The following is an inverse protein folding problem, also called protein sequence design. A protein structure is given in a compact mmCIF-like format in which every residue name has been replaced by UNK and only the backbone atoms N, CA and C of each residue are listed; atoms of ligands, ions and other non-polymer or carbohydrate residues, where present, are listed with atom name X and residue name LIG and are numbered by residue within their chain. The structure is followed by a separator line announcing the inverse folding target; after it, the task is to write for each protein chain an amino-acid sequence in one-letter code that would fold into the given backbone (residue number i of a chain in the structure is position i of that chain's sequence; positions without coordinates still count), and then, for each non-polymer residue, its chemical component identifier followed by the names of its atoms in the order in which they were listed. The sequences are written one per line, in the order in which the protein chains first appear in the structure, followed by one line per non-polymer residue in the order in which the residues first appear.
data_IF_775581203024
#
_entry.id   IF_775581203024
#
_cell.length_a   1.000
_cell.length_b   1.000
_cell.length_c   1.000
_cell.angle_alpha   90.00
_cell.angle_beta   90.00
_cell.angle_gamma   90.00
#
_symmetry.space_group_name_H-M   'P 1'
#
loop_
_entity.id
_entity.type
_entity.pdbx_description
1 polymer ?
#
# COMPACT_ATOMS: atom_id res chain seq x y z
N UNK A 1 -13.10 -0.70 -8.66
CA UNK A 1 -12.72 -1.01 -8.91
C UNK A 1 -12.08 0.26 -9.76
N UNK A 2 -12.14 0.61 -11.12
CA UNK A 2 -11.32 1.35 -12.06
C UNK A 2 -11.33 2.72 -11.52
N UNK A 3 -12.66 3.45 -10.66
CA UNK A 3 -11.93 4.68 -10.47
C UNK A 3 -11.68 4.96 -8.64
N UNK A 4 -11.06 4.02 -8.18
CA UNK A 4 -10.51 4.17 -7.18
C UNK A 4 -9.15 4.32 -7.64
N UNK A 5 -8.22 3.28 -8.41
CA UNK A 5 -7.28 3.52 -8.81
C UNK A 5 -7.28 5.12 -9.76
N UNK A 6 -7.93 5.36 -10.51
CA UNK A 6 -7.85 6.69 -11.69
C UNK A 6 -7.45 8.01 -10.19
N UNK A 7 -8.50 8.06 -9.49
CA UNK A 7 -8.03 8.76 -7.74
C UNK A 7 -6.95 9.05 -7.79
N UNK A 8 -6.51 7.89 -7.40
CA UNK A 8 -4.89 8.14 -7.20
C UNK A 8 -3.92 8.31 -7.91
N UNK A 9 -3.93 8.05 -9.62
CA UNK A 9 -3.14 8.53 -10.62
C UNK A 9 -2.96 9.86 -10.31
N UNK A 10 -4.10 11.04 -9.70
CA UNK A 10 -4.32 11.88 -9.54
C UNK A 10 -3.31 12.69 -8.77
N UNK A 11 -3.22 12.22 -7.67
CA UNK A 11 -2.44 12.60 -6.75
C UNK A 11 -0.53 12.42 -7.11
N UNK A 12 0.13 11.64 -8.20
CA UNK A 12 1.14 11.96 -8.71
C UNK A 12 1.27 12.05 -10.19
N UNK A 13 0.21 13.67 -10.33
CA UNK A 13 -0.11 13.82 -11.51
C UNK A 13 0.56 12.74 -12.87
N UNK A 14 -0.26 11.40 -12.69
CA UNK A 14 -0.44 11.04 -14.28
C UNK A 14 -1.17 11.49 -15.08
N UNK A 15 -2.16 11.92 -14.32
CA UNK A 15 -3.70 13.08 -15.06
C UNK A 15 -3.73 14.10 -14.15
N UNK A 16 -4.22 15.04 -14.77
CA UNK A 16 -4.95 16.05 -13.46
C UNK A 16 -6.41 16.39 -14.03
N UNK A 17 -7.01 16.85 -13.32
CA UNK A 17 -8.33 17.22 -12.96
C UNK A 17 -8.98 17.68 -14.26
N UNK A 18 -10.04 17.25 -14.49
CA UNK A 18 -10.59 18.00 -15.30
C UNK A 18 -11.47 19.20 -15.06
N UNK A 19 -11.86 19.35 -13.62
CA UNK A 19 -12.63 20.28 -12.56
C UNK A 19 -11.79 20.09 -11.38
N UNK A 20 -11.99 21.28 -10.80
CA UNK A 20 -11.85 21.63 -9.27
C UNK A 20 -9.68 21.26 -9.08
N UNK A 21 -9.20 20.97 -7.98
CA UNK A 21 -8.01 21.15 -7.83
C UNK A 21 -7.88 19.74 -7.08
N UNK A 22 -6.27 18.86 -6.91
CA UNK A 22 -6.19 17.77 -6.33
C UNK A 22 -4.99 18.93 -5.70
N UNK A 23 -4.85 18.73 -4.27
CA UNK A 23 -3.93 19.48 -3.14
C UNK A 23 -3.12 18.64 -2.42
N UNK A 24 -1.57 18.93 -2.07
CA UNK A 24 -0.99 17.59 -1.38
C UNK A 24 0.16 18.87 -1.01
N UNK A 25 -0.25 18.52 0.61
CA UNK A 25 0.31 19.08 1.68
C UNK A 25 0.07 21.41 1.47
N UNK A 26 -1.90 20.85 1.48
CA UNK A 26 -2.20 22.33 1.00
C UNK A 26 -2.24 23.01 -0.46
N UNK A 27 -0.95 22.53 -1.53
CA UNK A 27 -0.45 23.20 -2.49
C UNK A 27 -1.39 21.89 -3.52
N UNK A 28 -1.65 22.83 -4.60
CA UNK A 28 -1.81 22.30 -6.25
C UNK A 28 -1.13 21.52 -6.65
N UNK A 29 -1.42 20.12 -6.77
CA UNK A 29 -0.32 19.50 -7.38
C UNK A 29 0.10 20.15 -8.70
N UNK A 30 -0.58 20.83 -9.62
CA UNK A 30 -0.15 21.43 -10.83
C UNK A 30 1.26 22.70 -10.47
N UNK A 31 1.09 22.68 -9.17
CA UNK A 31 2.66 23.49 -8.55
C UNK A 31 3.62 23.26 -8.23
N UNK A 32 3.61 21.91 -8.09
CA UNK A 32 5.27 21.36 -7.73
C UNK A 32 5.70 21.00 -9.05
N UNK A 33 7.00 21.29 -9.18
CA UNK A 33 8.05 20.80 -9.75
C UNK A 33 7.43 18.83 -9.86
N UNK A 34 7.04 18.44 -11.27
CA UNK A 34 6.62 17.55 -11.41
C UNK A 34 7.31 15.81 -10.90
N UNK A 35 8.83 16.00 -10.69
CA UNK A 35 9.59 14.68 -10.08
C UNK A 35 9.67 15.19 -8.50
N UNK A 36 9.74 16.15 -8.02
CA UNK A 36 9.53 16.50 -6.32
C UNK A 36 8.62 16.10 -5.93
N UNK A 37 7.21 16.15 -6.70
CA UNK A 37 5.85 15.95 -6.07
C UNK A 37 6.21 13.97 -6.26
N UNK A 38 6.31 13.57 -7.55
CA UNK A 38 6.67 11.86 -7.52
C UNK A 38 7.60 11.12 -6.63
N UNK A 39 8.92 11.76 -6.30
CA UNK A 39 9.82 12.00 -5.67
C UNK A 39 9.06 11.40 -4.02
N UNK A 40 7.95 12.23 -3.56
CA UNK A 40 7.02 11.84 -2.74
C UNK A 40 6.20 11.61 -2.30
N UNK A 41 5.65 10.58 -3.57
CA UNK A 41 4.81 9.76 -3.26
C UNK A 41 5.43 8.03 -3.77
N UNK A 42 4.91 7.23 -3.23
CA UNK A 42 5.50 5.79 -3.58
C UNK A 42 4.10 5.08 -3.76
N UNK A 43 4.08 4.15 -4.35
CA UNK A 43 2.40 3.37 -4.83
C UNK A 43 3.14 2.07 -5.60
N UNK A 44 2.40 1.22 -4.38
CA UNK A 44 2.64 -0.43 -4.22
C UNK A 44 1.34 -0.47 -4.71
N UNK A 45 1.55 -1.34 -6.28
CA UNK A 45 -0.09 -1.83 -6.71
C UNK A 45 -0.19 -3.00 -6.68
N UNK A 46 -1.18 -3.84 -6.37
CA UNK A 46 -1.35 -5.56 -6.65
C UNK A 46 -0.48 -6.48 -7.23
N UNK A 47 0.08 -5.99 -8.67
CA UNK A 47 0.48 -6.58 -9.28
C UNK A 47 1.90 -5.98 -9.80
N UNK A 48 2.59 -5.93 -8.42
CA UNK A 48 3.98 -5.08 -8.64
C UNK A 48 5.29 -6.37 -9.11
N UNK A 49 6.35 -5.97 -9.88
CA UNK A 49 7.21 -6.36 -10.29
C UNK A 49 8.38 -6.89 -9.57
N UNK A 50 8.68 -7.87 -9.41
CA UNK A 50 10.18 -7.79 -9.00
C UNK A 50 11.38 -8.12 -10.32
N UNK A 51 12.67 -7.59 -10.55
CA UNK A 51 13.64 -8.07 -11.53
C UNK A 51 14.72 -9.40 -10.86
N UNK A 52 15.04 -9.75 -11.96
CA UNK A 52 16.31 -10.72 -11.94
C UNK A 52 17.43 -10.11 -10.95
N UNK A 53 17.80 -10.73 -9.99
CA UNK A 53 18.41 -10.07 -9.40
C UNK A 53 18.35 -10.62 -7.68
N UNK A 54 19.16 -10.03 -6.48
CA UNK A 54 19.36 -10.72 -5.22
C UNK A 54 17.96 -9.65 -4.41
N UNK A 55 17.42 -10.33 -3.55
CA UNK A 55 16.79 -9.43 -3.14
C UNK A 55 16.86 -8.03 -2.75
N UNK A 56 18.26 -7.84 -1.96
CA UNK A 56 19.38 -6.71 -1.83
C UNK A 56 19.22 -5.84 -3.10
N UNK A 57 19.55 -6.28 -4.04
CA UNK A 57 19.23 -5.49 -5.48
C UNK A 57 17.69 -4.98 -5.77
N UNK A 58 16.88 -5.88 -5.79
CA UNK A 58 15.71 -4.98 -6.01
C UNK A 58 14.79 -4.37 -4.65
N UNK A 59 15.76 -4.49 -3.25
CA UNK A 59 15.18 -3.37 -2.53
C UNK A 59 15.40 -2.16 -3.13
N UNK A 60 17.04 -2.65 -3.75
CA UNK A 60 17.13 -0.85 -3.94
C UNK A 60 17.23 -0.33 -5.43
N UNK A 61 16.22 -0.57 -5.91
CA UNK A 61 15.32 0.28 -6.77
C UNK A 61 14.38 1.06 -5.92
N UNK A 62 13.74 1.35 -5.16
CA UNK A 62 13.67 2.06 -3.93
C UNK A 62 14.21 3.20 -3.67
N UNK A 63 15.62 2.90 -3.49
CA UNK A 63 16.62 3.59 -2.70
C UNK A 63 17.94 3.21 -3.13
N UNK A 64 18.53 3.57 -4.08
CA UNK A 64 19.90 2.91 -4.78
C UNK A 64 20.91 3.00 -3.87
N UNK A 65 21.25 3.88 -2.56
CA UNK A 65 22.14 4.32 -1.25
C UNK A 65 21.41 3.86 -0.31
N UNK A 66 20.77 3.12 -0.26
CA UNK A 66 19.78 2.06 1.05
C UNK A 66 20.88 1.43 1.65
N UNK A 67 20.91 1.39 3.07
CA UNK A 67 21.61 0.96 3.85
C UNK A 67 21.27 -0.91 4.29
N UNK A 68 22.31 -1.51 4.58
CA UNK A 68 21.72 -2.70 5.06
C UNK A 68 20.52 -2.85 5.92
N UNK A 69 20.83 -1.87 6.74
CA UNK A 69 20.02 -1.62 8.67
C UNK A 69 18.93 -0.51 8.05
N UNK A 70 18.91 0.13 6.97
CA UNK A 70 17.43 0.85 6.64
C UNK A 70 16.98 -0.56 5.73
N UNK A 71 17.23 -1.44 4.80
CA UNK A 71 16.78 -2.40 4.01
C UNK A 71 16.01 -3.54 4.90
N UNK A 72 16.78 -3.99 6.45
CA UNK A 72 16.46 -4.81 7.24
C UNK A 72 14.98 -3.89 8.35
N UNK A 73 15.07 -2.78 8.12
CA UNK A 73 14.14 -2.30 9.04
C UNK A 73 12.90 -2.15 8.12
N UNK A 74 12.70 -1.91 6.65
CA UNK A 74 11.83 -1.65 5.70
C UNK A 74 11.72 -2.99 5.56
N UNK A 75 12.00 -4.14 5.35
CA UNK A 75 11.68 -4.88 5.69
C UNK A 75 11.15 -6.06 6.73
N UNK A 76 11.59 -5.54 7.90
CA UNK A 76 11.08 -5.58 9.33
C UNK A 76 8.92 -4.81 9.41
N UNK A 77 9.30 -3.86 8.75
CA UNK A 77 7.71 -2.78 8.96
C UNK A 77 7.08 -3.68 7.71
N UNK A 78 7.09 -4.11 6.60
CA UNK A 78 7.09 -5.24 5.48
C UNK A 78 6.34 -6.41 5.76
N UNK A 79 6.88 -6.54 7.23
CA UNK A 79 7.02 -8.29 7.79
C UNK A 79 7.16 -9.40 6.69
N UNK A 80 8.81 -8.84 5.95
CA UNK A 80 9.48 -9.66 5.15
C UNK A 80 11.04 -10.21 5.81
N UNK A 81 11.28 -9.60 6.75
CA UNK A 81 13.06 -9.79 6.85
C UNK A 81 12.43 -11.06 7.88
N UNK A 82 11.80 -11.36 8.12
CA UNK A 82 11.88 -13.26 8.61
C UNK A 82 11.58 -14.33 7.89
N UNK A 83 10.96 -14.08 6.81
CA UNK A 83 10.74 -14.95 5.67
C UNK A 83 12.24 -14.80 4.93
N UNK A 84 12.98 -13.27 4.54
CA UNK A 84 14.14 -13.67 3.98
C UNK A 84 15.25 -14.73 4.91
N UNK A 85 15.43 -14.04 6.12
CA UNK A 85 16.32 -14.58 7.13
C UNK A 85 16.36 -16.52 6.78
N UNK A 86 15.18 -16.46 6.64
CA UNK A 86 14.96 -18.04 6.34
C UNK A 86 15.66 -18.88 5.16
N UNK A 87 15.53 -17.90 4.24
CA UNK A 87 16.50 -18.53 3.17
C UNK A 87 17.96 -18.77 3.02
N UNK A 88 18.74 -19.74 2.62
CA UNK A 88 20.05 -20.21 2.88
C UNK A 88 20.77 -19.06 2.61
N UNK A 89 20.63 -18.09 1.25
CA UNK A 89 21.39 -16.88 1.06
C UNK A 89 20.57 -15.44 2.24
N UNK A 90 19.76 -15.45 2.30
CA UNK A 90 19.55 -14.38 3.16
C UNK A 90 18.97 -13.24 1.79
N UNK A 91 19.47 -11.97 2.68
CA UNK A 91 19.00 -10.68 1.62
C UNK A 91 20.37 -11.00 0.23
N UNK A 92 20.99 -12.08 0.14
CA UNK A 92 21.54 -12.22 -1.20
C UNK A 92 20.87 -13.08 -1.80
N UNK A 93 19.34 -13.83 -1.83
CA UNK A 93 18.89 -14.71 -2.37
C UNK A 93 18.82 -13.97 -3.60
N UNK A 94 18.79 -15.00 -4.57
CA UNK A 94 18.56 -14.90 -6.00
C UNK A 94 17.11 -14.78 -6.38
N UNK A 95 16.44 -13.38 -7.02
CA UNK A 95 14.89 -13.88 -7.20
C UNK A 95 14.90 -14.20 -8.72
N UNK A 96 14.06 -14.28 -9.64
CA UNK A 96 13.36 -14.73 -10.66
C UNK A 96 13.34 -13.68 -11.25
N UNK A 97 12.98 -13.62 -12.47
CA UNK A 97 12.62 -12.65 -13.06
C UNK A 97 11.07 -12.61 -13.47
N UNK A 98 10.60 -11.48 -12.30
CA UNK A 98 8.86 -11.38 -12.21
C UNK A 98 8.66 -12.02 -10.36
N UNK A 99 9.79 -12.55 -9.61
CA UNK A 99 9.61 -12.99 -8.44
C UNK A 99 8.99 -14.63 -8.56
N UNK A 100 9.23 -15.55 -9.95
CA UNK A 100 8.95 -16.57 -9.85
C UNK A 100 8.37 -17.30 -9.09
N UNK A 101 10.09 -17.24 -8.16
CA UNK A 101 10.44 -18.08 -7.00
C UNK A 101 10.24 -17.82 -5.78
N UNK A 102 9.19 -17.03 -5.37
CA UNK A 102 8.32 -16.34 -4.18
C UNK A 102 7.14 -16.37 -4.36
N UNK A 103 6.10 -16.83 -3.21
CA UNK A 103 4.80 -16.88 -3.23
C UNK A 103 4.18 -15.16 -3.58
N UNK A 104 3.44 -15.51 -3.89
CA UNK A 104 2.21 -13.92 -3.96
C UNK A 104 2.60 -13.31 -2.52
N UNK A 105 2.27 -13.35 -1.76
CA UNK A 105 2.41 -12.58 -0.41
C UNK A 105 4.03 -12.23 -0.24
N UNK A 106 4.80 -13.01 0.00
CA UNK A 106 6.02 -12.83 -0.07
C UNK A 106 6.31 -11.71 -1.05
N UNK A 107 6.07 -11.59 -2.45
CA UNK A 107 6.20 -10.72 -3.60
C UNK A 107 5.66 -9.27 -3.05
N UNK A 108 4.80 -9.10 -2.49
CA UNK A 108 3.62 -8.45 -2.03
C UNK A 108 5.09 -7.18 -1.01
N UNK A 109 5.07 -8.16 0.33
CA UNK A 109 5.49 -7.99 1.35
C UNK A 109 6.88 -6.93 0.75
N UNK A 110 7.65 -8.19 -0.13
CA UNK A 110 8.89 -7.40 -0.79
C UNK A 110 9.04 -6.13 -1.25
N UNK A 111 7.87 -5.95 -2.42
CA UNK A 111 7.46 -4.41 -3.20
C UNK A 111 7.09 -3.25 -2.09
N UNK A 112 6.51 -3.86 -1.14
CA UNK A 112 5.88 -2.66 -0.17
C UNK A 112 7.19 -2.44 0.41
N UNK A 113 8.25 -3.16 0.98
CA UNK A 113 9.67 -2.83 1.81
C UNK A 113 10.27 -2.11 0.49
N UNK A 114 10.46 -2.34 -0.74
CA UNK A 114 11.07 -1.55 -1.41
C UNK A 114 10.31 -0.01 -1.72
N UNK A 115 9.01 0.55 -1.50
CA UNK A 115 8.38 1.19 -2.08
C UNK A 115 8.76 2.29 -0.25
N UNK A 116 8.83 1.68 1.32
CA UNK A 116 9.04 2.16 2.00
C UNK A 116 10.51 2.77 2.11
N UNK A 117 11.23 2.12 1.00
CA UNK A 117 12.97 2.80 1.14
C UNK A 117 13.28 4.11 0.37
N UNK A 118 11.99 4.04 -0.21
CA UNK A 118 11.43 5.47 -0.59
C UNK A 118 11.97 6.79 0.36
N UNK A 119 11.07 6.31 1.40
CA UNK A 119 11.04 7.49 2.67
C UNK A 119 9.93 8.32 1.83
N UNK A 120 8.57 8.04 1.24
CA UNK A 120 7.83 8.66 0.99
C UNK A 120 7.03 9.95 2.15
N UNK A 121 6.13 10.70 1.65
CA UNK A 121 5.69 11.60 2.56
C UNK A 121 3.80 10.74 2.51
N UNK A 122 3.75 10.38 1.22
CA UNK A 122 2.33 9.36 0.47
C UNK A 122 2.69 8.00 0.27
N UNK A 123 2.57 6.93 0.83
CA UNK A 123 1.90 5.71 0.33
C UNK A 123 1.10 4.86 0.29
N UNK A 124 0.91 4.94 -0.87
CA UNK A 124 -0.44 3.92 -1.76
C UNK A 124 -0.39 2.95 -1.65
N UNK A 125 -1.31 2.38 -0.93
CA UNK A 125 -1.18 0.86 -1.11
C UNK A 125 -2.49 0.16 -1.79
N UNK A 126 -1.99 0.02 -3.34
CA UNK A 126 -3.31 -0.55 -4.06
C UNK A 126 -3.96 -2.30 -3.96
N UNK A 127 -4.60 -2.40 -3.07
CA UNK A 127 -4.50 -4.25 -2.86
C UNK A 127 -3.10 -4.88 -2.54
N UNK A 128 -2.53 -4.07 -2.07
CA UNK A 128 -0.84 -4.59 -2.17
C UNK A 128 -0.67 -5.62 -0.93
N UNK A 129 -1.82 -6.10 0.25
CA UNK A 129 -1.97 -7.35 0.56
C UNK A 129 -3.00 -8.07 0.36
N UNK A 130 -3.50 -8.72 -1.31
CA UNK A 130 -3.83 -9.20 -1.46
C UNK A 130 -3.98 -11.07 -1.42
N UNK A 131 -2.72 -10.95 -1.51
CA UNK A 131 -1.94 -12.47 -1.79
C UNK A 131 -1.67 -13.02 -0.17
N UNK A 132 -1.27 -11.65 0.82
CA UNK A 132 -1.17 -11.83 1.99
C UNK A 132 -2.21 -12.18 3.76
N UNK A 133 -1.99 -13.36 4.22
CA UNK A 133 -3.09 -13.69 5.51
C UNK A 133 -3.24 -12.43 6.44
N UNK A 134 -4.63 -12.71 6.85
CA UNK A 134 -5.30 -11.74 7.49
C UNK A 134 -4.28 -10.72 8.43
N UNK A 135 -3.74 -12.15 9.29
CA UNK A 135 -2.95 -11.51 10.16
C UNK A 135 -1.64 -11.00 10.32
N UNK A 136 -0.77 -10.86 8.88
CA UNK A 136 0.47 -10.86 8.49
C UNK A 136 -0.25 -9.16 8.01
N UNK A 137 -1.40 -9.02 7.13
CA UNK A 137 -1.63 -7.50 6.52
C UNK A 137 -2.20 -6.58 7.75
N UNK A 138 -2.55 -7.23 9.18
CA UNK A 138 -2.92 -6.18 10.15
C UNK A 138 -1.41 -6.19 10.90
N UNK A 139 -0.40 -6.89 11.30
CA UNK A 139 0.76 -6.28 11.74
C UNK A 139 1.80 -5.59 10.80
N UNK A 140 1.31 -5.69 9.48
CA UNK A 140 1.77 -4.89 8.49
C UNK A 140 1.18 -3.22 8.82
N UNK A 141 0.06 -2.82 8.80
CA UNK A 141 -0.47 -1.73 9.05
C UNK A 141 -0.49 -1.29 10.34
N UNK A 142 -0.19 -1.99 11.32
CA UNK A 142 -0.08 -1.52 12.87
C UNK A 142 1.38 -0.76 12.60
N UNK A 143 2.36 -1.84 11.86
CA UNK A 143 3.84 -1.43 11.78
C UNK A 143 4.09 0.25 11.00
N UNK A 144 3.40 0.39 10.19
CA UNK A 144 3.37 1.44 9.20
C UNK A 144 2.80 2.26 10.41
N UNK A 145 1.65 2.24 11.18
CA UNK A 145 1.11 3.43 12.07
C UNK A 145 2.32 3.62 13.08
N UNK A 146 2.61 2.93 13.87
CA UNK A 146 3.62 3.14 14.73
C UNK A 146 5.39 3.54 14.07
N UNK A 147 5.41 3.18 13.52
CA UNK A 147 6.80 3.41 13.03
C UNK A 147 6.91 4.55 11.61
N UNK A 148 6.11 4.94 10.69
CA UNK A 148 5.99 5.94 10.12
C UNK A 148 4.60 6.73 10.11
N UNK A 149 4.38 7.15 11.53
CA UNK A 149 3.14 7.90 11.87
C UNK A 149 2.73 9.17 10.83
N UNK A 150 3.82 10.03 11.03
CA UNK A 150 3.71 10.68 9.75
C UNK A 150 3.68 11.24 8.47
N UNK A 151 4.04 9.47 8.42
CA UNK A 151 3.15 9.31 6.55
C UNK A 151 1.88 9.37 6.42
N UNK A 152 1.56 9.79 5.32
CA UNK A 152 0.28 9.33 4.69
C UNK A 152 0.07 7.90 3.96
N UNK A 153 -0.82 7.36 4.45
CA UNK A 153 -1.16 5.93 4.12
C UNK A 153 -2.46 6.09 3.42
N UNK A 154 -2.60 5.73 2.46
CA UNK A 154 -3.87 5.94 1.22
C UNK A 154 -3.51 4.06 0.97
N UNK A 155 -4.61 3.85 1.20
CA UNK A 155 -5.25 2.20 1.50
C UNK A 155 -6.40 1.43 0.73
N UNK A 156 -6.23 1.23 -0.47
CA UNK A 156 -7.22 0.67 -1.10
C UNK A 156 -6.92 -1.07 -0.60
N UNK A 157 -8.46 -1.50 -0.62
CA UNK A 157 -8.62 -2.69 -0.57
C UNK A 157 -9.86 -3.11 -0.40
N UNK A 158 -10.25 -4.22 -1.51
CA UNK A 158 -11.75 -5.23 -1.34
C UNK A 158 -11.76 -5.78 0.18
N UNK A 159 -10.94 -6.01 1.22
CA UNK A 159 -11.45 -6.61 2.30
C UNK A 159 -11.50 -5.29 3.22
N UNK A 160 -12.64 -5.10 4.16
CA UNK A 160 -13.01 -4.11 5.08
C UNK A 160 -12.04 -4.47 6.24
N UNK A 161 -11.37 -5.40 6.45
CA UNK A 161 -10.80 -5.52 7.89
C UNK A 161 -9.57 -4.97 7.27
N UNK A 162 -8.84 -4.61 6.38
CA UNK A 162 -7.80 -3.88 6.21
C UNK A 162 -7.90 -2.92 5.95
N UNK A 163 -9.34 -2.28 5.83
CA UNK A 163 -9.27 -0.41 5.87
C UNK A 163 -9.77 -0.03 7.27
N UNK A 164 -10.80 -0.75 7.96
CA UNK A 164 -12.01 -0.60 9.15
C UNK A 164 -11.16 0.21 10.16
N UNK A 165 -9.46 0.28 10.58
CA UNK A 165 -9.07 0.62 11.55
C UNK A 165 -8.55 2.05 11.01
N UNK A 166 -8.86 2.43 9.53
CA UNK A 166 -8.02 3.87 9.44
C UNK A 166 -8.76 5.45 9.87
N UNK A 167 -8.22 6.04 9.33
CA UNK A 167 -8.41 7.46 10.47
C UNK A 167 -9.68 8.00 9.97
N UNK A 168 -10.04 7.47 8.21
CA UNK A 168 -11.38 7.66 7.78
C UNK A 168 -11.51 7.07 6.66
N UNK A 169 -12.66 6.84 6.05
CA UNK A 169 -12.97 5.71 5.12
C UNK A 169 -13.52 6.50 3.71
N UNK A 170 -13.10 6.17 2.68
CA UNK A 170 -14.07 6.98 1.44
C UNK A 170 -15.05 5.98 0.92
N UNK A 171 -15.87 5.80 0.83
CA UNK A 171 -16.85 4.87 0.26
C UNK A 171 -16.95 5.50 -0.76
N UNK A 172 -16.78 4.79 -1.84
CA UNK A 172 -17.39 5.61 -3.33
C UNK A 172 -18.04 4.61 -4.16
N UNK A 173 -18.90 5.37 -4.91
CA UNK A 173 -19.69 4.26 -5.57
C UNK A 173 -20.44 5.29 -6.68
N UNK A 174 -20.31 4.77 -8.27
CA UNK A 174 -20.89 5.34 -9.42
C UNK A 174 -19.97 6.33 -9.79
N UNK A 175 -18.40 6.20 -9.33
CA UNK A 175 -16.93 7.11 -9.73
C UNK A 175 -17.60 8.57 -8.90
N UNK A 176 -17.74 8.13 -7.64
CA UNK A 176 -18.05 9.57 -6.72
C UNK A 176 -17.86 9.23 -5.33
N UNK A 177 -17.43 10.11 -4.70
CA UNK A 177 -17.57 9.92 -3.21
C UNK A 177 -18.93 9.71 -2.68
N UNK A 178 -19.44 8.35 -1.61
CA UNK A 178 -20.83 8.59 -1.42
C UNK A 178 -20.73 8.75 -0.09
N UNK A 179 -19.48 8.55 0.74
CA UNK A 179 -19.71 9.01 2.29
C UNK A 179 -18.31 8.94 2.15
N UNK A 180 -17.98 9.87 3.78
CA UNK A 180 -16.32 9.79 4.26
C UNK A 180 -16.87 9.79 6.01
N UNK A 181 -15.98 8.61 6.55
CA UNK A 181 -16.31 8.42 8.17
C UNK A 181 -15.53 7.62 8.90
N UNK A 182 -15.41 7.19 9.80
CA UNK A 182 -14.70 6.15 10.44
C UNK A 182 -15.46 4.71 10.15
N UNK A 183 -14.81 4.04 10.70
CA UNK A 183 -15.90 2.42 10.58
C UNK A 183 -17.30 2.61 11.43
N UNK A 184 -17.24 2.99 12.34
CA UNK A 184 -18.03 3.33 13.58
C UNK A 184 -19.62 4.14 12.57
N UNK A 185 -18.74 5.32 12.25
CA UNK A 185 -19.63 6.27 11.99
C UNK A 185 -20.59 5.63 10.34
N UNK A 186 -19.20 4.98 9.94
CA UNK A 186 -20.31 4.37 8.39
C UNK A 186 -20.99 3.59 8.96
N UNK A 187 -20.67 2.22 9.58
CA UNK A 187 -21.60 1.29 10.44
C UNK A 187 -23.46 1.91 10.88
N UNK A 188 -22.92 3.33 10.94
CA UNK A 188 -24.46 3.94 11.62
C UNK A 188 -25.13 4.86 10.52
N UNK A 189 -24.04 5.24 9.43
CA UNK A 189 -25.21 5.79 8.67
C UNK A 189 -24.68 5.50 7.18
N UNK A 190 -24.09 4.75 6.62
CA UNK A 190 -24.05 4.43 5.50
C UNK A 190 -24.20 2.32 4.79
N UNK A 191 -25.53 2.81 4.15
CA UNK A 191 -25.97 1.29 3.61
C UNK A 191 -24.65 0.48 2.73
N UNK A 192 -24.42 1.10 2.19
CA UNK A 192 -23.53 0.09 1.55
C UNK A 192 -22.21 -0.33 2.17
N UNK A 193 -21.84 0.69 2.59
CA UNK A 193 -20.47 0.13 3.70
C UNK A 193 -20.83 -1.19 4.79
N UNK A 194 -22.34 -0.39 5.16
CA UNK A 194 -22.94 -2.19 6.30
C UNK A 194 -23.16 -3.37 5.46
N UNK A 195 -23.59 -2.99 4.19
CA UNK A 195 -23.91 -4.44 3.33
C UNK A 195 -22.57 -5.28 2.62
N UNK A 196 -21.57 -4.32 2.47
CA UNK A 196 -20.43 -4.86 1.91
C UNK A 196 -19.64 -5.50 3.68
N UNK A 197 -19.64 -4.94 4.66
CA UNK A 197 -19.12 -5.70 5.93
C UNK A 197 -20.01 -6.82 6.57
N UNK A 198 -20.88 -6.99 6.04
CA UNK A 198 -21.92 -7.90 6.57
C UNK A 198 -21.83 -9.09 5.70
N UNK A 199 -21.74 -8.69 4.47
CA UNK A 199 -21.44 -10.10 3.26
C UNK A 199 -20.01 -10.53 3.43
N UNK A 200 -19.22 -9.85 3.66
CA UNK A 200 -17.37 -10.07 4.20
C UNK A 200 -17.68 -10.83 5.47
N UNK A 201 -18.48 -10.57 6.47
CA UNK A 201 -18.30 -10.99 7.76
C UNK A 201 -19.16 -12.65 7.68
N UNK A 202 -20.25 -12.90 6.73
CA UNK A 202 -20.78 -14.12 6.84
C UNK A 202 -20.06 -15.11 5.93
N UNK A 203 -19.11 -14.76 5.15
CA UNK A 203 -18.53 -15.34 4.03
C UNK A 203 -17.30 -15.94 5.19
N UNK A 204 -16.81 -15.63 6.18
CA UNK A 204 -15.58 -15.74 7.41
C UNK A 204 -16.41 -16.58 8.38
N UNK A 205 -17.60 -16.80 8.45
CA UNK A 205 -18.08 -17.79 9.22
C UNK A 205 -18.63 -19.13 9.73
N UNK A 206 -18.38 -19.68 8.11
CA UNK A 206 -18.38 -21.02 7.42
C UNK A 206 -17.64 -22.19 7.73
N UNK A 207 -16.58 -21.50 8.42
CA UNK A 207 -15.19 -22.58 8.30
C UNK A 207 -14.80 -22.64 10.19
#
# INVERSE_FOLDING_TARGET
GSSKSTLIQLISRLYDATEGAVRVGGVDVRSYDLEALRDQVAVVLQKNVLFSGSIRENLRWGNKDATDAEMEEACRLAQADEFIRQFPDGYDTHIEQGGANVSGGQKQRLCIARALLKKPKILVLDDSTSAVDTRTDALIRQALRRYIPETTKIIIAQRIASVQDADRIVVMDGGAVNAVGTHAELMKTNKIYREVYTSQNKAGGDD
#
